data_IF_637543077202
#
_entry.id   IF_637543077202
#
_cell.length_a   1.000
_cell.length_b   1.000
_cell.length_c   1.000
_cell.angle_alpha   90.00
_cell.angle_beta   90.00
_cell.angle_gamma   90.00
#
_symmetry.space_group_name_H-M   'P 1'
#
loop_
_entity.id
_entity.type
_entity.pdbx_description
1 polymer ?
#
# COMPACT_ATOMS: atom_id res chain seq x y z
N UNK A 1 13.97 1.11 5.79
CA UNK A 1 13.82 1.13 4.75
C UNK A 1 12.28 0.37 4.36
N UNK A 2 11.66 -0.82 4.91
CA UNK A 2 10.68 -1.59 5.13
C UNK A 2 9.44 -0.70 4.88
N UNK A 3 9.23 0.37 6.02
CA UNK A 3 8.15 0.89 6.08
C UNK A 3 7.82 1.94 5.36
N UNK A 4 9.20 2.91 4.19
CA UNK A 4 9.24 3.46 3.74
C UNK A 4 8.60 3.16 2.20
N UNK A 5 8.43 1.36 1.52
CA UNK A 5 8.32 0.93 0.74
C UNK A 5 7.06 0.35 0.75
N UNK A 6 6.44 0.09 2.29
CA UNK A 6 4.69 -0.13 2.53
C UNK A 6 4.43 1.19 2.42
N UNK A 7 4.66 2.03 2.62
CA UNK A 7 3.85 3.30 2.60
C UNK A 7 4.13 3.98 1.29
N UNK A 8 4.55 3.80 -0.27
CA UNK A 8 4.88 4.28 -0.88
C UNK A 8 3.92 3.57 -1.93
N UNK A 9 3.94 2.03 -1.81
CA UNK A 9 2.98 1.42 -3.05
C UNK A 9 1.40 0.75 -2.28
N UNK A 10 1.69 1.21 -1.16
CA UNK A 10 -0.20 1.43 -0.36
C UNK A 10 -0.86 2.99 -0.91
N UNK A 11 0.24 3.46 -1.04
CA UNK A 11 -1.03 4.98 -0.76
C UNK A 11 -1.64 4.93 -2.66
N UNK A 12 -0.17 4.78 -3.22
CA UNK A 12 -0.60 4.10 -5.07
C UNK A 12 -1.96 3.20 -5.09
N UNK A 13 -1.64 2.20 -4.57
CA UNK A 13 -3.00 1.10 -4.58
C UNK A 13 -4.37 1.34 -3.95
N UNK A 14 -4.51 2.07 -3.07
CA UNK A 14 -4.98 2.73 -2.27
C UNK A 14 -6.05 3.98 -3.35
N UNK A 15 -5.40 4.81 -3.83
CA UNK A 15 -5.94 6.13 -4.67
C UNK A 15 -6.31 5.10 -6.08
N UNK A 16 -5.89 4.05 -6.40
CA UNK A 16 -6.37 3.43 -7.68
C UNK A 16 -7.70 2.66 -7.29
N UNK A 17 -7.15 1.91 -6.31
CA UNK A 17 -8.98 1.62 -5.68
C UNK A 17 -9.83 2.50 -5.30
N UNK A 18 -9.17 3.67 -4.54
CA UNK A 18 -10.95 4.55 -4.33
C UNK A 18 -11.27 5.37 -5.79
N UNK A 19 -10.29 5.51 -7.14
CA UNK A 19 -10.60 5.95 -8.31
C UNK A 19 -11.83 4.78 -9.03
N UNK A 20 -11.79 3.77 -8.85
CA UNK A 20 -12.19 2.77 -9.24
C UNK A 20 -14.00 3.50 -9.57
N UNK A 21 -14.37 3.05 -10.44
CA UNK A 21 -16.15 3.04 -10.63
C UNK A 21 -16.59 1.78 -10.41
N UNK A 22 -15.86 0.54 -11.14
CA UNK A 22 -16.60 -0.87 -11.64
C UNK A 22 -16.36 -1.15 -10.12
N UNK A 23 -17.99 -1.94 -9.60
CA UNK A 23 -18.02 -2.87 -8.84
C UNK A 23 -17.67 -4.11 -9.12
N UNK A 24 -17.42 -4.81 -10.59
CA UNK A 24 -16.99 -5.75 -10.65
C UNK A 24 -15.49 -5.65 -10.71
N UNK A 25 -14.60 -4.74 -10.69
CA UNK A 25 -13.28 -4.29 -10.42
C UNK A 25 -12.74 -4.32 -8.75
N UNK A 26 -13.83 -3.53 -7.77
CA UNK A 26 -13.36 -3.27 -6.33
C UNK A 26 -13.61 -4.35 -5.68
N UNK A 27 -14.89 -5.19 -6.06
CA UNK A 27 -14.91 -6.42 -5.12
C UNK A 27 -13.85 -7.47 -5.06
N UNK A 28 -13.16 -7.81 -6.47
CA UNK A 28 -12.22 -8.85 -6.13
C UNK A 28 -10.77 -8.08 -5.46
N UNK A 29 -10.92 -6.84 -6.03
CA UNK A 29 -9.50 -6.03 -5.38
C UNK A 29 -9.52 -5.74 -4.01
N UNK A 30 -10.65 -5.19 -3.31
CA UNK A 30 -10.88 -5.27 -1.94
C UNK A 30 -10.78 -6.83 -1.35
N UNK A 31 -10.70 -8.22 -2.02
CA UNK A 31 -10.27 -9.09 -1.23
C UNK A 31 -9.00 -9.48 -1.60
N UNK A 32 -8.39 -9.24 -2.45
CA UNK A 32 -7.11 -9.33 -2.98
C UNK A 32 -6.34 -8.37 -1.43
N UNK A 33 -6.66 -7.30 -1.65
CA UNK A 33 -5.98 -6.33 -1.33
C UNK A 33 -5.87 -6.44 0.79
N UNK A 34 -7.00 -7.33 0.84
CA UNK A 34 -7.51 -7.78 2.40
C UNK A 34 -6.31 -8.78 2.52
N UNK A 35 -6.40 -9.64 2.11
CA UNK A 35 -5.21 -10.73 2.08
C UNK A 35 -3.90 -10.26 2.01
N UNK A 36 -3.48 -9.24 1.08
CA UNK A 36 -2.14 -8.85 1.12
C UNK A 36 -1.66 -8.13 1.87
N UNK A 37 -2.75 -6.77 2.59
CA UNK A 37 -2.02 -6.12 3.76
C UNK A 37 -2.43 -7.07 5.20
N UNK A 38 -2.57 -8.47 5.11
CA UNK A 38 -2.58 -9.16 6.13
C UNK A 38 -1.41 -9.82 6.71
N UNK A 39 -0.62 -10.16 5.05
CA UNK A 39 1.03 -10.57 4.97
C UNK A 39 1.58 -9.35 5.13
N UNK A 40 1.43 -8.47 4.75
CA UNK A 40 2.40 -7.15 4.62
C UNK A 40 2.17 -7.45 6.28
N UNK A 41 1.41 -6.59 7.20
CA UNK A 41 1.21 -6.31 8.71
C UNK A 41 1.90 -7.86 9.23
N UNK A 42 1.86 -9.12 8.94
CA UNK A 42 2.57 -10.30 9.58
C UNK A 42 3.92 -9.78 9.57
N UNK A 43 4.86 -9.64 7.79
CA UNK A 43 6.08 -9.27 7.84
C UNK A 43 6.37 -7.94 8.58
N UNK A 44 5.92 -6.93 8.55
CA UNK A 44 6.28 -5.62 9.62
C UNK A 44 6.34 -6.17 10.83
N UNK A 45 5.14 -6.51 11.68
CA UNK A 45 5.27 -7.14 12.54
C UNK A 45 6.68 -8.14 13.24
N UNK A 46 6.77 -9.00 12.49
CA UNK A 46 8.69 -10.01 12.49
C UNK A 46 9.51 -9.29 12.51
N UNK A 47 9.58 -8.10 11.71
CA UNK A 47 10.50 -6.90 11.12
C UNK A 47 10.44 -6.27 13.21
N UNK A 48 9.70 -5.72 13.46
CA UNK A 48 9.57 -5.33 14.70
C UNK A 48 9.90 -5.48 15.82
N UNK A 49 9.75 -7.12 15.81
CA UNK A 49 10.06 -7.85 16.67
C UNK A 49 11.76 -8.05 16.94
N UNK A 50 12.14 -9.16 15.62
CA UNK A 50 13.64 -9.00 15.30
C UNK A 50 14.28 -7.46 15.50
N UNK A 51 13.78 -6.50 15.44
CA UNK A 51 14.82 -5.23 15.76
C UNK A 51 15.13 -4.84 17.29
N UNK A 52 13.94 -5.57 17.65
CA UNK A 52 13.62 -5.07 18.83
C UNK A 52 13.42 -4.02 19.53
N UNK A 53 12.56 -3.58 18.42
CA UNK A 53 12.27 -1.58 18.23
C UNK A 53 11.21 -1.83 19.48
N UNK A 54 11.47 -0.16 20.39
CA UNK A 54 10.86 0.20 21.98
C UNK A 54 9.43 0.54 20.85
N UNK A 55 8.33 0.55 22.13
CA UNK A 55 7.08 0.60 21.88
C UNK A 55 6.53 2.06 21.12
N UNK A 56 7.11 2.81 21.30
CA UNK A 56 7.11 4.24 20.44
C UNK A 56 7.15 4.01 19.01
N UNK A 57 8.60 3.37 18.76
CA UNK A 57 8.49 3.18 17.31
C UNK A 57 7.75 2.01 16.70
N UNK A 58 7.23 1.19 17.25
CA UNK A 58 6.16 0.27 16.89
C UNK A 58 4.84 0.69 17.22
N UNK A 59 4.45 1.76 17.82
CA UNK A 59 2.89 2.55 17.55
C UNK A 59 3.26 3.17 16.53
N UNK A 60 4.30 4.21 15.92
CA UNK A 60 4.69 4.54 14.55
C UNK A 60 4.30 4.29 13.65
N UNK A 61 5.02 2.85 13.60
CA UNK A 61 4.70 2.04 12.49
C UNK A 61 3.84 0.95 12.48
N UNK A 62 2.69 0.98 12.95
CA UNK A 62 1.45 0.77 12.52
C UNK A 62 1.00 1.39 12.90
N UNK A 63 0.79 2.82 12.53
CA UNK A 63 -0.12 3.94 12.76
C UNK A 63 0.01 4.08 10.93
N UNK A 64 1.28 4.47 10.52
CA UNK A 64 1.75 4.39 9.22
C UNK A 64 1.28 3.10 8.57
N UNK A 65 1.46 2.34 9.03
CA UNK A 65 0.94 1.08 7.83
C UNK A 65 -0.91 1.23 8.10
N UNK A 66 -1.51 1.47 8.56
CA UNK A 66 -3.51 1.42 9.09
C UNK A 66 -3.53 2.38 8.20
N UNK A 67 -2.91 3.46 8.21
CA UNK A 67 -3.60 4.82 7.76
C UNK A 67 -3.40 5.11 6.09
N UNK A 68 -2.22 4.29 6.04
CA UNK A 68 -1.75 4.57 4.85
C UNK A 68 -2.64 4.25 3.48
N UNK A 69 -2.99 2.78 3.23
CA UNK A 69 -3.94 2.74 2.36
C UNK A 69 -5.76 3.27 2.49
N UNK A 70 -6.39 3.07 3.57
CA UNK A 70 -7.43 4.40 3.81
C UNK A 70 -7.31 6.03 3.48
N UNK A 71 -5.92 6.63 3.77
CA UNK A 71 -6.08 8.09 2.72
C UNK A 71 -6.07 7.74 2.02
N UNK A 72 -5.31 6.87 0.90
CA UNK A 72 -4.96 6.63 -0.38
C UNK A 72 -6.15 6.07 -1.16
N UNK A 73 -7.31 5.65 -0.67
CA UNK A 73 -8.68 5.37 -1.06
C UNK A 73 -9.36 6.47 -1.05
N UNK A 74 -8.78 7.00 0.27
CA UNK A 74 -10.22 8.95 0.71
C UNK A 74 -9.43 9.72 -0.50
N UNK A 75 -8.17 9.82 -0.88
CA UNK A 75 -7.96 10.35 -1.90
C UNK A 75 -8.16 10.42 -3.28
N UNK A 76 -8.52 9.00 -3.64
CA UNK A 76 -8.81 8.66 -4.83
C UNK A 76 -10.25 8.44 -5.26
N UNK A 77 -11.37 8.59 -4.19
CA UNK A 77 -13.11 9.14 -4.31
C UNK A 77 -12.53 10.24 -4.73
N UNK A 78 -12.08 11.01 -3.70
CA UNK A 78 -11.89 12.55 -3.92
C UNK A 78 -11.37 13.33 -5.15
N UNK A 79 -10.30 12.65 -5.82
CA UNK A 79 -10.09 12.68 -7.54
C UNK A 79 -10.49 11.91 -8.39
N UNK A 80 -11.23 10.80 -7.85
CA UNK A 80 -12.21 10.32 -9.29
C UNK A 80 -12.60 11.00 -10.51
N UNK A 81 -13.67 11.73 -10.06
CA UNK A 81 -13.87 12.56 -11.55
C UNK A 81 -12.51 13.40 -12.34
N UNK A 82 -11.51 13.69 -11.90
CA UNK A 82 -10.66 13.92 -12.82
C UNK A 82 -9.45 12.63 -13.26
N UNK A 83 -9.13 12.26 -12.22
CA UNK A 83 -8.17 11.00 -12.10
C UNK A 83 -8.70 9.71 -13.17
N UNK A 84 -8.42 9.30 -14.26
CA UNK A 84 -8.38 8.15 -15.37
C UNK A 84 -7.44 7.16 -14.68
N UNK A 85 -7.57 5.94 -13.81
CA UNK A 85 -6.90 4.91 -13.06
C UNK A 85 -6.29 3.90 -14.68
N UNK A 86 -6.87 3.84 -15.81
CA UNK A 86 -6.74 3.21 -16.95
C UNK A 86 -5.66 4.32 -17.73
N UNK A 87 -5.08 5.04 -17.53
CA UNK A 87 -4.18 5.95 -18.45
C UNK A 87 -3.11 5.47 -18.74
N UNK A 88 -2.40 5.66 -19.41
CA UNK A 88 -0.74 5.03 -19.60
C UNK A 88 0.01 5.79 -18.53
N UNK A 89 -0.15 6.63 -18.19
CA UNK A 89 0.55 7.86 -17.45
C UNK A 89 0.22 7.33 -16.33
N UNK A 90 -0.83 6.81 -15.28
CA UNK A 90 -1.30 6.09 -13.97
C UNK A 90 -0.63 4.87 -13.52
N UNK A 91 -0.72 3.82 -15.16
CA UNK A 91 -0.57 2.77 -15.00
C UNK A 91 1.32 2.77 -15.04
N UNK A 92 2.21 3.47 -15.82
CA UNK A 92 3.68 3.49 -15.00
C UNK A 92 3.71 3.95 -13.73
N UNK A 93 3.22 4.85 -13.14
CA UNK A 93 3.49 5.42 -12.37
C UNK A 93 3.38 4.67 -11.31
N UNK A 94 1.98 3.93 -11.36
CA UNK A 94 1.76 2.33 -10.34
C UNK A 94 2.83 1.10 -10.57
N UNK A 95 3.45 1.35 -11.67
CA UNK A 95 3.97 -0.06 -12.22
C UNK A 95 5.75 0.36 -11.14
N UNK A 96 5.90 1.71 -11.89
CA UNK A 96 7.44 1.96 -10.86
C UNK A 96 7.38 2.21 -9.34
N UNK A 97 6.13 2.43 -8.75
CA UNK A 97 6.37 1.95 -7.26
C UNK A 97 5.88 0.81 -6.84
N UNK A 98 5.37 0.09 -7.43
CA UNK A 98 5.16 -1.40 -7.12
C UNK A 98 6.49 -2.08 -7.59
N UNK A 99 7.16 -2.03 -8.86
CA UNK A 99 8.72 -2.23 -8.71
C UNK A 99 9.69 -1.81 -7.57
N UNK A 100 9.39 -0.51 -7.28
CA UNK A 100 10.39 -0.18 -6.26
C UNK A 100 10.26 -1.00 -5.00
N UNK A 101 8.92 -1.11 -4.46
CA UNK A 101 8.24 -1.78 -3.52
C UNK A 101 8.77 -2.95 -3.37
N UNK A 102 8.55 -3.91 -4.62
CA UNK A 102 8.96 -5.05 -4.74
C UNK A 102 10.30 -5.40 -4.79
N UNK A 103 11.40 -4.11 -4.92
CA UNK A 103 13.02 -4.49 -4.98
C UNK A 103 13.44 -4.29 -3.23
N UNK A 104 12.39 -3.45 -2.71
CA UNK A 104 12.69 -3.67 -1.21
C UNK A 104 12.16 -5.01 -0.67
N UNK A 105 11.36 -5.58 -0.90
CA UNK A 105 11.01 -6.56 0.15
C UNK A 105 11.92 -7.86 -0.38
N UNK A 106 12.43 -8.02 -1.67
CA UNK A 106 13.31 -9.02 -1.76
C UNK A 106 14.43 -8.96 -0.93
N UNK A 107 14.88 -7.38 -1.09
CA UNK A 107 16.21 -6.64 -0.16
C UNK A 107 16.51 -7.26 1.37
N UNK A 108 14.95 -6.96 2.00
CA UNK A 108 15.14 -7.54 3.36
C UNK A 108 14.79 -8.79 3.21
N UNK A 109 14.21 -9.89 2.47
CA UNK A 109 13.91 -11.52 2.26
C UNK A 109 15.43 -12.11 2.35
N UNK A 110 16.75 -11.09 2.02
CA UNK A 110 18.32 -11.81 1.69
C UNK A 110 18.99 -11.70 3.04
#
# INVERSE_FOLDING_TARGET
>A
VLELGIVAHSVIIGISLGASESPCTIRPLVAALTFHQLFEGMGLGGCIVQAGFKNKSTAIMAFFFSVTTPIGIAVGIAISSAYNENSPTALIVEGLFDAASAGILIYMSL
#
